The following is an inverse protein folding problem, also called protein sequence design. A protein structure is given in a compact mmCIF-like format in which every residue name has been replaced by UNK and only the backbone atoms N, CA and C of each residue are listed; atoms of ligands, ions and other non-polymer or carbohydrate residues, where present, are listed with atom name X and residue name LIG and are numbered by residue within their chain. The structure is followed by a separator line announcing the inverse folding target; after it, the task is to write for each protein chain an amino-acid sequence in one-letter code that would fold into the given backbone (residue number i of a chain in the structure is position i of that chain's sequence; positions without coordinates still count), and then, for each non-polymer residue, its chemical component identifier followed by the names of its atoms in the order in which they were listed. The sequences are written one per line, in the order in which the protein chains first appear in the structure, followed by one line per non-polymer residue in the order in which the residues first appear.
data_IF_762301158134
#
_entry.id   IF_762301158134
#
_cell.length_a   1.000
_cell.length_b   1.000
_cell.length_c   1.000
_cell.angle_alpha   90.00
_cell.angle_beta   90.00
_cell.angle_gamma   90.00
#
_symmetry.space_group_name_H-M   'P 1'
#
loop_
_entity.id
_entity.type
_entity.pdbx_description
1 polymer ?
#
# COMPACT_ATOMS: atom_id res chain seq x y z
N UNK A 1 -0.84 55.92 -43.81
CA UNK A 1 -1.30 55.67 -42.65
C UNK A 1 -1.93 54.42 -42.11
N UNK A 2 -1.24 53.19 -41.92
CA UNK A 2 -1.94 52.25 -41.90
C UNK A 2 -2.32 51.88 -40.44
N UNK A 3 -4.02 52.10 -40.19
CA UNK A 3 -4.52 52.02 -38.43
C UNK A 3 -4.68 50.73 -38.52
N UNK A 4 -3.70 49.65 -37.62
CA UNK A 4 -3.81 48.74 -37.02
C UNK A 4 -4.67 48.82 -36.14
N UNK A 5 -5.88 47.92 -36.28
CA UNK A 5 -6.75 47.93 -35.12
C UNK A 5 -6.40 47.35 -34.15
N UNK A 6 -6.00 47.85 -32.80
CA UNK A 6 -5.71 47.61 -31.37
C UNK A 6 -7.10 46.60 -30.68
N UNK A 7 -7.85 46.46 -31.41
CA UNK A 7 -9.21 45.91 -31.04
C UNK A 7 -8.82 44.37 -30.88
N UNK A 8 -7.99 43.85 -31.72
CA UNK A 8 -7.57 42.38 -31.59
C UNK A 8 -6.68 42.24 -31.20
N UNK A 9 -5.76 42.54 -30.40
CA UNK A 9 -4.49 42.42 -29.53
C UNK A 9 -5.33 43.12 -28.11
N UNK A 10 -6.14 43.62 -27.78
CA UNK A 10 -6.56 43.53 -26.43
C UNK A 10 -7.34 42.64 -26.36
N UNK A 11 -8.22 42.29 -27.04
CA UNK A 11 -9.60 40.83 -27.23
C UNK A 11 -8.44 39.52 -27.03
N UNK A 12 -7.50 39.50 -27.74
CA UNK A 12 -6.09 38.60 -27.51
C UNK A 12 -5.49 38.33 -26.10
N UNK A 13 -5.47 39.57 -25.38
CA UNK A 13 -5.07 39.40 -24.22
C UNK A 13 -5.29 39.76 -22.88
N UNK A 14 -7.15 40.04 -23.10
CA UNK A 14 -8.16 38.84 -22.44
C UNK A 14 -7.93 37.39 -22.37
N UNK A 15 -8.29 37.15 -23.28
CA UNK A 15 -8.47 35.54 -23.40
C UNK A 15 -7.14 35.23 -22.99
N UNK A 16 -5.98 35.79 -23.25
CA UNK A 16 -4.95 35.00 -22.43
C UNK A 16 -4.78 35.35 -21.07
N UNK A 17 -5.40 36.44 -20.26
CA UNK A 17 -5.59 36.42 -19.27
C UNK A 17 -6.50 35.50 -18.26
N UNK A 18 -7.83 34.84 -19.36
CA UNK A 18 -8.53 34.16 -18.57
C UNK A 18 -8.10 32.72 -18.62
N UNK A 19 -7.05 32.77 -19.60
CA UNK A 19 -6.73 31.25 -19.65
C UNK A 19 -5.44 30.90 -18.53
N UNK A 20 -4.81 31.70 -18.01
CA UNK A 20 -3.89 31.82 -17.13
C UNK A 20 -4.55 31.55 -15.34
N UNK A 21 -5.32 32.44 -15.92
CA UNK A 21 -5.80 32.39 -14.48
C UNK A 21 -6.71 31.20 -14.18
N UNK A 22 -7.47 30.38 -14.68
CA UNK A 22 -8.05 29.48 -15.55
C UNK A 22 -7.32 28.01 -14.56
N UNK A 23 -5.60 28.02 -15.51
CA UNK A 23 -4.43 26.44 -15.70
C UNK A 23 -4.28 26.61 -13.66
N UNK A 24 -3.98 28.03 -12.80
CA UNK A 24 -3.34 27.52 -12.15
C UNK A 24 -4.94 27.11 -10.84
N UNK A 25 -5.90 27.13 -10.97
CA UNK A 25 -7.21 26.52 -10.11
C UNK A 25 -6.86 24.71 -10.13
N UNK A 26 -6.21 24.31 -11.67
CA UNK A 26 -6.19 23.21 -11.79
C UNK A 26 -5.33 22.28 -10.95
N UNK A 27 -4.08 22.51 -10.46
CA UNK A 27 -3.42 22.32 -9.25
C UNK A 27 -3.76 22.55 -8.25
N UNK A 28 -4.62 23.16 -7.80
CA UNK A 28 -4.73 23.53 -6.18
C UNK A 28 -5.80 22.49 -6.00
N UNK A 29 -6.86 22.39 -7.09
CA UNK A 29 -7.69 20.92 -6.75
C UNK A 29 -6.97 19.60 -7.53
N UNK A 30 -6.32 19.04 -7.68
CA UNK A 30 -4.72 18.22 -7.91
C UNK A 30 -4.85 17.98 -6.50
N UNK A 31 -4.10 18.81 -5.85
CA UNK A 31 -3.74 18.84 -4.10
C UNK A 31 -4.55 18.43 -3.10
N UNK A 32 -5.86 19.10 -3.14
CA UNK A 32 -7.07 19.17 -2.35
C UNK A 32 -7.36 17.29 -2.42
N UNK A 33 -7.45 16.94 -3.71
CA UNK A 33 -8.04 15.61 -3.98
C UNK A 33 -6.79 14.37 -3.81
N UNK A 34 -5.33 14.68 -3.51
CA UNK A 34 -4.30 13.92 -3.37
C UNK A 34 -4.72 13.87 -1.82
N UNK A 35 -4.31 15.19 -1.30
CA UNK A 35 -4.69 15.28 -0.16
C UNK A 35 -5.96 14.45 0.92
N UNK A 36 -7.30 14.51 0.06
CA UNK A 36 -8.57 13.92 0.72
C UNK A 36 -8.35 12.62 0.35
N UNK A 37 -7.67 12.25 -0.15
CA UNK A 37 -7.30 10.78 -0.86
C UNK A 37 -6.72 10.62 0.38
N UNK A 38 -5.20 10.45 1.13
CA UNK A 38 -4.62 10.68 1.93
C UNK A 38 -5.13 10.27 3.45
N UNK A 39 -6.05 11.33 3.57
CA UNK A 39 -6.89 11.72 4.82
C UNK A 39 -7.88 10.09 4.94
N UNK A 40 -8.71 9.79 4.09
CA UNK A 40 -9.41 8.92 3.19
C UNK A 40 -8.76 7.34 4.02
N UNK A 41 -7.69 7.02 3.16
CA UNK A 41 -6.63 6.07 3.35
C UNK A 41 -6.17 5.99 4.81
N UNK A 42 -5.47 6.77 5.39
CA UNK A 42 -5.59 6.83 6.53
C UNK A 42 -6.44 6.44 7.85
N UNK A 43 -7.95 7.40 7.71
CA UNK A 43 -8.63 7.22 8.86
C UNK A 43 -9.22 5.50 8.35
N UNK A 44 -10.01 5.43 7.02
CA UNK A 44 -9.94 3.59 6.54
C UNK A 44 -9.26 2.47 7.33
N UNK A 45 -7.95 2.90 7.15
CA UNK A 45 -6.95 1.89 7.45
C UNK A 45 -7.01 1.65 9.60
N UNK A 46 -7.66 3.07 10.26
CA UNK A 46 -7.56 2.67 11.64
C UNK A 46 -9.26 1.48 11.96
N UNK A 47 -10.10 1.79 11.34
CA UNK A 47 -11.00 0.32 11.08
C UNK A 47 -10.73 -0.79 10.04
N UNK A 48 -10.15 -0.47 9.18
CA UNK A 48 -9.80 -2.14 9.23
C UNK A 48 -9.54 -3.23 9.72
N UNK A 49 -9.27 -2.86 10.50
CA UNK A 49 -9.11 -4.24 11.41
C UNK A 49 -10.16 -4.70 12.11
N UNK A 50 -11.35 -3.96 12.22
CA UNK A 50 -13.03 -4.05 12.77
C UNK A 50 -13.50 -4.29 12.00
N UNK A 51 -13.37 -4.16 10.81
CA UNK A 51 -14.24 -4.80 9.37
C UNK A 51 -13.96 -6.12 9.03
N UNK A 52 -12.77 -6.58 9.52
CA UNK A 52 -12.13 -7.91 9.14
C UNK A 52 -12.47 -8.61 9.93
N UNK A 53 -13.41 -9.45 9.75
CA UNK A 53 -13.81 -10.72 10.59
C UNK A 53 -12.57 -11.80 11.34
N UNK A 54 -12.68 -11.82 12.52
CA UNK A 54 -11.31 -12.76 12.94
C UNK A 54 -11.38 -13.87 12.16
N UNK A 55 -10.49 -14.18 11.28
CA UNK A 55 -10.83 -15.23 10.94
C UNK A 55 -9.92 -16.58 12.39
N UNK A 56 -10.64 -17.88 12.03
CA UNK A 56 -10.20 -18.58 13.20
C UNK A 56 -8.31 -18.51 12.98
N UNK A 57 -7.76 -18.30 13.79
CA UNK A 57 -6.12 -19.31 14.07
C UNK A 57 -6.16 -20.15 12.72
N UNK A 58 -5.00 -19.92 11.84
CA UNK A 58 -4.92 -21.08 11.39
C UNK A 58 -3.45 -21.36 12.19
N UNK A 59 -3.54 -22.88 12.29
CA UNK A 59 -3.19 -23.75 12.74
C UNK A 59 -2.10 -23.77 12.37
N UNK A 60 -0.99 -22.47 13.05
CA UNK A 60 0.33 -22.48 12.88
C UNK A 60 1.63 -23.21 12.67
N UNK A 61 0.97 -24.00 13.54
CA UNK A 61 2.39 -25.27 13.91
C UNK A 61 1.26 -26.85 13.90
N UNK A 62 2.46 -26.95 12.38
CA UNK A 62 1.85 -28.65 12.26
C UNK A 62 2.03 -29.70 13.91
N UNK A 63 0.31 -30.55 14.12
CA UNK A 63 0.61 -31.24 15.19
C UNK A 63 0.72 -32.58 14.47
N UNK A 64 1.12 -33.37 15.70
CA UNK A 64 1.54 -34.78 15.11
C UNK A 64 0.40 -35.64 15.66
N UNK A 65 -0.20 -36.71 15.05
CA UNK A 65 -1.59 -37.24 16.06
C UNK A 65 -0.73 -37.94 16.47
N UNK A 66 -1.30 -38.19 17.90
CA UNK A 66 -1.02 -39.10 18.75
C UNK A 66 -1.29 -40.84 18.73
N UNK A 67 -2.51 -40.38 17.78
CA UNK A 67 -3.21 -41.93 17.06
C UNK A 67 -2.07 -42.96 16.35
N UNK A 68 -0.74 -42.35 16.12
CA UNK A 68 0.18 -42.99 15.42
C UNK A 68 0.92 -43.97 16.27
N UNK A 69 1.45 -45.00 15.61
CA UNK A 69 2.48 -45.77 16.52
C UNK A 69 3.99 -44.70 16.32
N UNK A 70 4.09 -45.33 17.71
CA UNK A 70 5.36 -44.03 18.58
C UNK A 70 6.87 -43.86 17.55
N UNK A 71 6.95 -45.02 16.84
CA UNK A 71 8.56 -44.63 15.69
C UNK A 71 7.99 -43.46 14.61
N UNK A 72 6.71 -43.81 14.40
CA UNK A 72 6.21 -43.11 13.16
C UNK A 72 5.87 -41.40 13.48
N UNK A 73 5.76 -41.26 15.03
CA UNK A 73 5.55 -40.10 15.91
C UNK A 73 6.88 -39.52 16.02
N UNK A 74 7.91 -40.46 16.17
CA UNK A 74 9.31 -39.89 16.54
C UNK A 74 9.75 -39.10 15.36
N UNK A 75 10.37 -40.34 14.04
CA UNK A 75 10.12 -40.04 12.65
C UNK A 75 10.15 -38.43 12.10
N UNK A 76 8.54 -38.50 12.10
CA UNK A 76 7.46 -36.90 12.32
C UNK A 76 8.43 -36.19 12.66
N UNK A 77 8.68 -36.16 14.42
CA UNK A 77 9.28 -35.07 15.08
C UNK A 77 10.75 -34.45 14.36
N UNK A 78 11.28 -35.70 14.45
CA UNK A 78 12.29 -34.61 13.69
C UNK A 78 12.38 -34.38 12.48
N UNK A 79 11.76 -34.70 12.00
CA UNK A 79 11.56 -34.29 10.26
C UNK A 79 11.04 -33.00 10.70
N UNK A 80 10.33 -32.83 10.92
CA UNK A 80 9.43 -31.44 11.53
C UNK A 80 10.41 -30.48 12.62
N UNK A 81 10.91 -31.24 13.23
CA UNK A 81 12.36 -29.85 13.56
C UNK A 81 13.37 -29.35 13.18
N UNK A 82 13.46 -30.06 12.20
CA UNK A 82 14.57 -29.77 11.35
C UNK A 82 14.18 -28.78 10.04
N UNK A 83 12.64 -28.80 10.00
CA UNK A 83 12.24 -28.00 8.65
C UNK A 83 11.75 -26.28 9.94
N UNK A 84 11.61 -26.64 11.08
CA UNK A 84 11.55 -25.34 11.50
C UNK A 84 12.78 -24.63 12.22
N UNK A 85 13.86 -25.42 12.29
CA UNK A 85 14.85 -24.55 12.45
C UNK A 85 15.47 -23.79 11.32
N UNK A 86 15.56 -25.21 10.14
CA UNK A 86 15.90 -24.41 8.97
C UNK A 86 14.88 -22.99 8.44
N UNK A 87 13.72 -23.22 8.87
CA UNK A 87 13.01 -21.78 8.50
C UNK A 87 13.09 -20.55 9.29
N UNK A 88 13.43 -20.69 10.34
CA UNK A 88 13.99 -20.20 11.30
C UNK A 88 15.38 -19.08 11.19
N UNK A 89 16.03 -19.76 10.65
CA UNK A 89 17.02 -19.35 10.19
C UNK A 89 17.48 -18.75 8.75
N UNK A 90 16.20 -19.47 8.11
CA UNK A 90 16.12 -18.75 6.66
C UNK A 90 15.46 -17.08 7.13
N UNK A 91 14.51 -17.23 7.99
CA UNK A 91 13.95 -16.07 7.90
C UNK A 91 14.43 -14.98 9.30
N UNK A 92 15.72 -15.30 9.94
CA UNK A 92 16.37 -14.37 10.53
C UNK A 92 17.61 -13.89 9.11
N UNK A 93 18.21 -14.53 8.50
CA UNK A 93 19.50 -14.33 7.60
C UNK A 93 18.39 -13.36 6.49
N UNK A 94 17.53 -13.16 6.15
CA UNK A 94 16.32 -12.48 5.28
C UNK A 94 16.12 -11.21 6.19
N UNK A 95 16.06 -11.10 7.29
CA UNK A 95 15.74 -10.30 8.11
C UNK A 95 17.20 -9.33 7.94
N UNK A 96 17.98 -9.97 8.63
CA UNK A 96 19.67 -9.27 8.47
C UNK A 96 20.04 -8.61 7.48
N UNK A 97 19.49 -9.51 5.95
CA UNK A 97 19.16 -9.01 4.76
C UNK A 97 18.29 -7.95 4.60
N UNK A 98 17.36 -7.72 5.19
CA UNK A 98 16.34 -6.96 4.76
C UNK A 98 16.11 -5.07 5.52
N UNK A 99 16.97 -5.19 6.71
CA UNK A 99 16.73 -4.28 8.05
C UNK A 99 17.83 -3.45 8.01
N UNK A 100 18.61 -3.85 7.65
CA UNK A 100 19.83 -3.02 6.74
C UNK A 100 19.75 -1.80 6.10
#
# INVERSE_FOLDING_TARGET
IDYISNYKSFSNQQKLHEQIQNQNGGELKKLTVLNNAKIAYEENTKMFSLTKKPALTLTQTPKIDEKLPHDVQEAKEKTLRHAMVNTYLANDKYYHITAA
#
